data_IF_654198807576
#
_entry.id   IF_654198807576
#
_cell.length_a   1.000
_cell.length_b   1.000
_cell.length_c   1.000
_cell.angle_alpha   90.00
_cell.angle_beta   90.00
_cell.angle_gamma   90.00
#
_symmetry.space_group_name_H-M   'P 1'
#
loop_
_entity.id
_entity.type
_entity.pdbx_description
1 polymer ?
#
# COMPACT_ATOMS: atom_id res chain seq x y z
N UNK A 1 6.20 13.17 -8.32
CA UNK A 1 6.16 11.61 -9.11
C UNK A 1 7.30 11.24 -9.04
N UNK A 2 7.35 11.12 -7.46
CA UNK A 2 8.40 9.87 -6.75
C UNK A 2 8.88 8.89 -7.19
N UNK A 3 7.92 8.15 -7.52
CA UNK A 3 7.98 6.65 -7.92
C UNK A 3 7.90 6.60 -9.29
N UNK A 4 7.57 7.79 -10.23
CA UNK A 4 8.40 7.51 -11.23
C UNK A 4 7.48 6.48 -12.13
N UNK A 5 6.08 6.66 -12.30
CA UNK A 5 5.50 5.56 -12.85
C UNK A 5 4.82 5.49 -14.26
N UNK A 6 4.93 4.64 -14.65
CA UNK A 6 5.05 4.31 -16.30
C UNK A 6 3.77 5.11 -16.83
N UNK A 7 2.19 4.58 -16.10
CA UNK A 7 1.34 4.42 -16.65
C UNK A 7 0.50 5.30 -16.19
N UNK A 8 1.29 6.53 -15.56
CA UNK A 8 0.28 8.16 -14.75
C UNK A 8 -0.35 8.47 -16.18
N UNK A 9 -0.30 8.35 -17.16
CA UNK A 9 -0.89 8.77 -18.00
C UNK A 9 -2.37 8.61 -18.37
N UNK A 10 -2.41 7.28 -18.68
CA UNK A 10 -3.74 6.40 -18.62
C UNK A 10 -4.17 6.64 -17.55
N UNK A 11 -3.52 6.43 -16.09
CA UNK A 11 -4.43 6.08 -15.09
C UNK A 11 -5.03 7.63 -15.24
N UNK A 12 -4.50 8.45 -14.92
CA UNK A 12 -5.05 10.30 -15.21
C UNK A 12 -6.19 10.27 -15.70
N UNK A 13 -6.33 9.64 -16.81
CA UNK A 13 -7.70 9.51 -18.48
C UNK A 13 -8.37 8.89 -17.58
N UNK A 14 -8.08 7.75 -17.30
CA UNK A 14 -9.47 6.68 -16.38
C UNK A 14 -9.81 7.79 -15.00
N UNK A 15 -9.46 8.82 -14.84
CA UNK A 15 -9.88 9.15 -13.76
C UNK A 15 -9.28 8.63 -12.29
N UNK A 16 -8.38 8.27 -12.15
CA UNK A 16 -7.36 7.05 -11.52
C UNK A 16 -6.01 8.42 -10.71
N UNK A 17 -5.68 8.42 -9.92
CA UNK A 17 -4.51 9.18 -9.25
C UNK A 17 -4.09 8.15 -7.92
N UNK A 18 -2.56 8.19 -7.20
CA UNK A 18 -1.88 7.65 -6.79
C UNK A 18 -0.92 9.04 -5.79
N UNK A 19 -1.35 9.09 -4.82
CA UNK A 19 -1.02 9.87 -3.55
C UNK A 19 -0.05 9.11 -2.74
N UNK A 20 1.07 9.99 -2.32
CA UNK A 20 1.95 9.41 -2.02
C UNK A 20 1.90 10.32 -0.33
N UNK A 21 1.63 9.79 0.62
CA UNK A 21 1.87 10.09 2.19
C UNK A 21 2.70 9.92 3.27
N UNK A 22 2.94 10.92 4.09
CA UNK A 22 3.90 10.65 5.18
C UNK A 22 4.88 10.86 4.31
N UNK A 23 5.58 12.09 3.59
CA UNK A 23 6.68 12.46 3.01
C UNK A 23 7.11 11.43 2.02
N UNK A 24 8.42 11.67 1.53
CA UNK A 24 8.94 11.40 0.33
C UNK A 24 10.43 10.57 0.72
N UNK A 25 10.74 10.20 2.38
CA UNK A 25 11.99 9.62 2.64
C UNK A 25 11.55 8.02 3.53
N UNK A 26 12.14 7.01 2.93
CA UNK A 26 11.13 5.91 4.02
C UNK A 26 12.48 5.78 5.14
N UNK A 27 11.83 5.08 5.81
CA UNK A 27 12.97 4.26 7.06
C UNK A 27 13.67 2.81 7.06
N UNK A 28 12.86 2.01 5.34
CA UNK A 28 13.50 1.44 4.79
C UNK A 28 14.07 1.54 3.38
N UNK A 29 15.02 0.60 3.55
CA UNK A 29 15.51 0.50 2.09
C UNK A 29 16.01 -0.68 0.95
N UNK A 30 14.69 -1.24 0.52
CA UNK A 30 14.10 -2.60 0.16
C UNK A 30 15.05 -2.16 -1.80
N UNK A 31 15.14 -2.91 -2.11
CA UNK A 31 16.45 -3.16 -3.03
C UNK A 31 15.74 -2.48 -4.43
N UNK A 32 14.37 -2.74 -4.57
CA UNK A 32 13.78 -2.53 -5.85
C UNK A 32 13.20 -1.31 -6.20
N UNK A 33 13.18 -0.47 -4.98
CA UNK A 33 12.36 0.78 -4.72
C UNK A 33 13.90 2.09 -5.12
N UNK A 34 12.78 3.29 -5.76
CA UNK A 34 13.58 4.19 -5.93
C UNK A 34 13.57 5.39 -5.20
N UNK A 35 12.45 5.13 -4.05
CA UNK A 35 12.37 5.89 -2.89
C UNK A 35 13.63 6.22 -2.03
N UNK A 36 13.95 7.62 -1.48
CA UNK A 36 15.01 7.86 -0.63
C UNK A 36 15.18 7.08 0.60
N UNK A 37 15.89 6.31 0.76
CA UNK A 37 16.11 5.92 2.03
C UNK A 37 16.93 7.06 3.08
N UNK A 38 16.13 7.01 4.58
CA UNK A 38 17.23 7.78 5.55
C UNK A 38 15.84 7.73 6.01
N UNK A 39 16.07 9.64 7.44
CA UNK A 39 15.25 10.09 8.67
C UNK A 39 14.29 10.59 7.67
N UNK A 40 12.89 9.90 7.95
CA UNK A 40 11.91 11.02 7.36
C UNK A 40 11.57 12.62 8.61
N UNK A 41 11.07 13.41 7.50
CA UNK A 41 10.47 14.60 8.24
C UNK A 41 9.02 14.19 9.30
N UNK A 42 8.72 15.52 10.05
CA UNK A 42 7.97 15.29 10.82
C UNK A 42 6.33 14.97 10.14
N UNK A 43 5.80 14.15 10.85
CA UNK A 43 4.30 14.11 9.66
C UNK A 43 3.16 15.12 9.85
N UNK A 44 3.10 15.46 8.91
CA UNK A 44 2.39 17.14 7.75
C UNK A 44 0.41 16.51 8.66
N UNK A 45 0.50 17.25 9.46
CA UNK A 45 -1.18 17.05 9.84
C UNK A 45 -1.83 18.02 8.78
N UNK A 46 -1.57 18.88 7.89
CA UNK A 46 -2.50 19.08 6.48
C UNK A 46 -2.43 18.32 5.53
N UNK A 47 -1.63 17.20 5.42
CA UNK A 47 -1.56 16.72 4.52
C UNK A 47 -3.42 15.98 3.64
N UNK A 48 -3.78 15.82 4.59
CA UNK A 48 -5.00 14.73 4.39
C UNK A 48 -5.93 15.66 3.84
N UNK A 49 -5.94 16.89 4.01
CA UNK A 49 -7.22 18.37 3.33
C UNK A 49 -6.29 19.12 2.35
N UNK A 50 -5.13 18.38 1.60
CA UNK A 50 -4.48 18.90 0.48
C UNK A 50 -4.98 17.67 -0.08
N UNK A 51 -5.24 16.51 0.20
CA UNK A 51 -5.66 15.42 -0.87
C UNK A 51 -6.71 15.39 -1.29
N UNK A 52 -7.87 15.55 0.00
CA UNK A 52 -9.27 16.05 -0.74
C UNK A 52 -9.76 17.10 -1.50
N UNK A 53 -8.78 18.37 -1.13
CA UNK A 53 -8.83 19.52 -2.13
C UNK A 53 -8.43 19.05 -3.42
N UNK A 54 -7.14 18.08 -3.86
CA UNK A 54 -6.56 17.58 -5.11
C UNK A 54 -7.74 16.81 -5.92
N UNK A 55 -8.28 16.14 -5.03
CA UNK A 55 -9.30 14.47 -5.55
C UNK A 55 -10.33 15.40 -5.89
N UNK A 56 -11.30 16.83 -5.43
CA UNK A 56 -12.14 17.62 -6.09
C UNK A 56 -11.28 18.68 -7.37
N UNK A 57 -9.93 19.01 -7.36
CA UNK A 57 -9.48 19.41 -8.30
C UNK A 57 -9.67 18.76 -9.63
N UNK A 58 -9.24 17.56 -9.57
CA UNK A 58 -8.77 16.71 -10.59
C UNK A 58 -10.42 15.53 -10.91
N UNK A 59 -11.18 15.90 -10.41
CA UNK A 59 -12.69 15.02 -10.62
C UNK A 59 -12.51 13.57 -10.50
N UNK A 60 -11.62 13.37 -9.24
CA UNK A 60 -10.92 11.78 -9.48
C UNK A 60 -12.55 10.88 -9.33
N UNK A 61 -12.41 9.84 -9.65
CA UNK A 61 -13.52 8.73 -9.36
C UNK A 61 -12.97 7.38 -8.70
N UNK A 62 -11.81 7.33 -8.33
CA UNK A 62 -10.72 6.41 -7.99
C UNK A 62 -9.32 6.44 -7.80
N UNK A 63 -8.97 6.63 -6.43
CA UNK A 63 -7.92 6.87 -5.77
C UNK A 63 -6.64 6.16 -5.02
N UNK A 64 -5.66 6.16 -5.03
CA UNK A 64 -5.07 5.18 -4.11
C UNK A 64 -4.16 6.09 -3.49
N UNK A 65 -4.24 5.95 -2.40
CA UNK A 65 -3.18 6.42 -0.77
C UNK A 65 -1.99 5.24 -0.84
N UNK A 66 -0.76 5.98 -0.70
CA UNK A 66 0.27 5.03 -0.54
C UNK A 66 1.05 5.60 0.25
N UNK A 67 2.06 4.90 1.15
CA UNK A 67 2.87 5.85 1.83
C UNK A 67 4.57 5.43 1.52
N UNK A 68 5.84 6.20 2.07
CA UNK A 68 7.01 5.54 2.63
C UNK A 68 6.51 4.27 3.94
N UNK A 69 7.03 3.80 4.48
CA UNK A 69 7.33 2.86 5.32
C UNK A 69 7.92 3.95 6.71
N UNK A 70 7.31 3.85 7.28
CA UNK A 70 7.50 4.83 8.80
C UNK A 70 7.63 4.21 10.41
N UNK A 71 8.50 2.83 10.27
CA UNK A 71 9.05 2.50 11.16
C UNK A 71 9.36 3.47 12.57
N UNK A 72 9.59 4.78 12.44
CA UNK A 72 10.23 5.76 13.25
C UNK A 72 8.77 6.22 14.33
N UNK A 73 7.72 5.89 13.58
CA UNK A 73 6.40 6.02 14.46
C UNK A 73 5.77 5.04 14.94
N UNK A 74 5.20 5.37 15.80
CA UNK A 74 4.81 4.09 16.98
C UNK A 74 3.46 3.15 16.11
N UNK A 75 2.97 3.95 15.74
CA UNK A 75 1.55 3.32 14.64
C UNK A 75 1.83 3.15 12.90
N UNK A 76 2.99 3.29 12.46
CA UNK A 76 3.65 2.85 11.31
C UNK A 76 2.76 4.00 10.26
N UNK A 77 2.01 4.90 10.82
CA UNK A 77 1.33 5.95 10.63
C UNK A 77 -0.48 5.63 9.56
N UNK A 78 -0.52 4.77 10.74
CA UNK A 78 -1.87 4.40 10.63
C UNK A 78 -2.89 5.16 10.81
N UNK A 79 -2.47 5.95 11.57
CA UNK A 79 -3.33 7.14 11.69
C UNK A 79 -4.02 8.12 10.67
N UNK A 80 -2.73 8.43 9.89
CA UNK A 80 -2.54 9.35 9.17
C UNK A 80 -3.63 8.74 7.69
N UNK A 81 -3.67 7.80 7.68
CA UNK A 81 -3.99 6.81 6.22
C UNK A 81 -5.25 7.00 7.01
N UNK A 82 -5.49 5.94 7.62
CA UNK A 82 -7.12 6.50 8.75
C UNK A 82 -7.83 8.07 8.28
N UNK A 83 -7.42 8.70 8.55
CA UNK A 83 -7.47 10.28 8.58
C UNK A 83 -7.84 10.46 7.09
N UNK A 84 -7.22 10.72 6.08
CA UNK A 84 -7.23 10.49 4.60
C UNK A 84 -8.85 9.74 4.32
N UNK A 85 -8.74 8.32 4.45
CA UNK A 85 -9.86 7.78 4.24
C UNK A 85 -11.22 8.30 4.64
N UNK A 86 -10.92 8.50 6.31
CA UNK A 86 -12.46 9.08 6.35
C UNK A 86 -12.82 10.30 5.67
N UNK A 87 -11.82 11.30 5.93
CA UNK A 87 -12.25 13.25 5.31
C UNK A 87 -12.48 12.95 3.73
N UNK A 88 -11.91 11.53 2.83
CA UNK A 88 -11.84 11.39 1.24
C UNK A 88 -13.68 10.65 1.47
N UNK A 89 -14.01 9.90 2.30
CA UNK A 89 -15.31 9.30 1.84
C UNK A 89 -16.62 10.30 2.56
N UNK A 90 -16.26 11.28 3.21
CA UNK A 90 -17.15 12.56 4.04
C UNK A 90 -17.16 13.44 2.70
N UNK A 91 -15.96 13.83 2.18
CA UNK A 91 -16.33 14.73 1.08
C UNK A 91 -16.56 14.29 0.04
N UNK A 92 -15.80 13.47 -0.49
CA UNK A 92 -15.85 12.90 -2.01
C UNK A 92 -16.53 11.18 -2.20
N UNK A 93 -17.86 11.67 -1.57
CA UNK A 93 -18.47 9.71 -1.05
C UNK A 93 -18.56 8.62 -2.78
N UNK A 94 -18.52 9.51 -3.63
CA UNK A 94 -18.83 8.81 -4.92
C UNK A 94 -17.31 8.28 -5.11
N UNK A 95 -16.03 8.68 -4.75
CA UNK A 95 -14.56 8.57 -5.25
C UNK A 95 -14.02 7.18 -4.33
N UNK A 96 -13.93 5.81 -5.09
CA UNK A 96 -13.36 4.63 -4.88
C UNK A 96 -12.37 5.08 -4.20
N UNK A 97 -11.86 4.81 -2.76
CA UNK A 97 -10.54 4.68 -2.21
C UNK A 97 -10.27 3.43 -2.15
N UNK A 98 -8.95 3.06 -2.48
CA UNK A 98 -7.75 1.85 -1.82
C UNK A 98 -6.71 2.46 -1.60
N UNK A 99 -6.19 2.05 -0.54
CA UNK A 99 -4.71 2.38 0.51
C UNK A 99 -3.75 1.02 0.33
N UNK A 100 -2.73 1.62 -0.30
CA UNK A 100 -1.67 0.68 -0.57
C UNK A 100 -0.57 0.71 0.66
N UNK A 101 -0.69 -0.14 1.81
CA UNK A 101 -0.49 -0.05 3.00
C UNK A 101 1.31 -0.57 3.28
N UNK A 102 1.75 -0.12 4.06
CA UNK A 102 3.24 -0.91 4.90
C UNK A 102 2.29 -2.17 5.53
N UNK A 103 3.93 -3.12 6.00
CA UNK A 103 3.15 -4.16 7.31
C UNK A 103 3.21 -3.79 8.78
N UNK A 104 3.43 -2.56 8.67
CA UNK A 104 3.36 -2.06 10.02
C UNK A 104 4.11 -3.09 11.14
N UNK A 105 5.29 -3.56 10.79
CA UNK A 105 5.55 -4.25 11.53
C UNK A 105 5.44 -5.67 12.24
N UNK A 106 3.95 -5.76 11.74
CA UNK A 106 2.95 -6.61 11.89
C UNK A 106 1.97 -5.96 12.95
N UNK A 107 2.26 -4.48 13.50
CA UNK A 107 0.77 -4.52 14.22
C UNK A 107 -0.43 -4.21 13.92
N UNK A 108 -1.26 -5.48 14.77
CA UNK A 108 -2.91 -5.53 14.87
C UNK A 108 -3.82 -4.20 15.14
N UNK A 109 -3.35 -3.68 16.04
CA UNK A 109 -3.53 -2.30 16.39
C UNK A 109 -3.79 -1.11 14.90
N UNK A 110 -2.36 -0.94 14.41
CA UNK A 110 -2.32 -0.05 13.24
C UNK A 110 -2.89 -0.58 12.17
N UNK A 111 -3.03 -1.87 11.78
CA UNK A 111 -4.02 -2.50 11.34
C UNK A 111 -5.53 -2.27 10.85
N UNK A 112 -6.01 -2.64 12.57
CA UNK A 112 -7.25 -2.28 12.88
C UNK A 112 -7.58 -0.85 12.78
N UNK A 113 -6.90 0.27 12.86
CA UNK A 113 -6.79 1.20 12.69
C UNK A 113 -7.22 1.69 11.40
N UNK A 114 -6.62 1.19 10.45
CA UNK A 114 -6.74 1.58 8.65
C UNK A 114 -8.13 1.01 8.48
N UNK A 115 -8.26 -0.27 9.05
CA UNK A 115 -9.79 -0.97 8.27
C UNK A 115 -11.30 -0.32 8.99
N UNK A 116 -10.85 0.17 10.69
CA UNK A 116 -12.17 0.73 10.85
C UNK A 116 -12.24 1.96 10.07
N UNK A 117 -11.42 2.87 8.53
CA UNK A 117 -11.81 3.76 8.01
C UNK A 117 -12.39 3.30 6.64
N UNK A 118 -12.71 2.00 6.85
CA UNK A 118 -13.32 1.34 6.02
C UNK A 118 -13.20 1.86 4.21
N UNK A 119 -11.67 1.68 3.70
CA UNK A 119 -11.54 1.56 2.53
C UNK A 119 -12.13 1.05 1.90
N UNK A 120 -12.17 0.74 0.52
CA UNK A 120 -12.97 0.31 -0.72
C UNK A 120 -12.00 -0.90 -0.30
N UNK A 121 -10.84 -0.81 -0.61
CA UNK A 121 -9.38 -1.72 -0.54
C UNK A 121 -8.40 -1.72 -0.08
N UNK A 122 -8.17 -2.88 0.70
CA UNK A 122 -6.46 -2.68 1.22
C UNK A 122 -5.78 -3.47 0.03
N UNK A 123 -4.66 -2.88 0.11
CA UNK A 123 -3.61 -3.21 -1.02
C UNK A 123 -2.14 -3.15 -0.14
N UNK A 124 -1.52 -4.87 0.30
CA UNK A 124 -0.22 -4.72 0.33
C UNK A 124 0.55 -5.83 -0.31
N UNK A 125 1.46 -5.34 -0.93
CA UNK A 125 2.31 -6.11 -1.81
C UNK A 125 3.35 -7.08 -1.43
N UNK A 126 3.56 -7.95 -1.88
CA UNK A 126 4.29 -8.38 -1.16
C UNK A 126 5.76 -8.28 -2.34
N UNK A 127 5.81 -7.83 -3.63
CA UNK A 127 7.07 -7.36 -4.55
C UNK A 127 7.71 -8.09 -4.98
N UNK A 128 7.64 -9.41 -3.91
CA UNK A 128 9.21 -10.43 -4.55
C UNK A 128 8.59 -11.71 -3.84
N UNK A 129 9.06 -13.13 -4.64
CA UNK A 129 9.08 -14.29 -3.58
C UNK A 129 9.55 -14.55 -2.44
N UNK A 130 9.14 -15.48 -1.77
CA UNK A 130 10.03 -15.60 -0.11
C UNK A 130 11.51 -15.74 -0.52
N UNK A 131 11.73 -16.65 -1.34
CA UNK A 131 13.30 -17.13 -1.78
C UNK A 131 14.14 -15.20 -1.81
N UNK A 132 13.74 -14.77 -2.52
CA UNK A 132 14.18 -13.16 -2.16
C UNK A 132 14.28 -11.97 -1.44
N UNK A 133 13.00 -12.26 -0.26
CA UNK A 133 13.00 -11.44 0.67
C UNK A 133 14.30 -11.26 1.35
N UNK A 134 14.99 -12.14 1.80
CA UNK A 134 16.36 -11.31 2.29
C UNK A 134 17.44 -10.50 1.43
N UNK A 135 17.27 -10.81 0.45
CA UNK A 135 18.15 -9.84 -0.46
C UNK A 135 17.70 -8.32 -0.86
N UNK A 136 16.31 -8.42 -0.95
CA UNK A 136 15.87 -7.48 -1.69
C UNK A 136 15.01 -6.32 -0.87
N UNK A 137 14.30 -7.06 0.15
CA UNK A 137 13.22 -6.42 1.06
C UNK A 137 13.40 -6.85 2.67
N UNK A 138 15.01 -7.16 2.85
CA UNK A 138 15.79 -7.25 3.92
C UNK A 138 14.98 -6.98 5.63
N UNK A 139 14.30 -5.98 5.50
CA UNK A 139 13.80 -5.56 6.59
C UNK A 139 11.97 -5.63 6.93
N UNK A 140 11.95 -6.79 5.55
CA UNK A 140 10.27 -7.01 5.44
C UNK A 140 9.77 -8.96 5.67
N UNK A 141 8.85 -9.00 6.07
CA UNK A 141 8.57 -10.00 6.36
C UNK A 141 7.22 -11.36 5.44
N UNK A 142 7.81 -12.06 4.46
CA UNK A 142 6.97 -12.68 4.18
C UNK A 142 5.59 -12.94 4.60
N UNK A 143 6.35 -13.62 6.27
CA UNK A 143 4.98 -14.35 6.61
C UNK A 143 4.21 -13.37 7.11
N UNK A 144 4.27 -12.12 7.84
CA UNK A 144 3.80 -11.18 7.94
C UNK A 144 2.89 -10.40 7.05
N UNK A 145 3.64 -10.18 5.71
CA UNK A 145 2.81 -9.47 4.65
C UNK A 145 1.42 -10.58 4.19
N UNK A 146 1.56 -11.97 4.48
CA UNK A 146 0.17 -12.92 3.99
C UNK A 146 -0.33 -12.59 5.41
N UNK A 147 -0.03 -12.74 6.64
CA UNK A 147 -0.51 -12.65 7.68
C UNK A 147 -1.38 -11.36 7.86
N UNK A 148 -1.18 -10.44 7.50
CA UNK A 148 -2.06 -8.89 6.96
C UNK A 148 -2.94 -9.09 6.14
N UNK A 149 -3.01 -9.68 5.30
CA UNK A 149 -3.75 -9.81 4.40
C UNK A 149 -5.00 -10.76 4.85
N UNK A 150 -4.69 -11.77 5.19
CA UNK A 150 -5.66 -12.85 6.07
C UNK A 150 -6.32 -12.13 7.14
N UNK A 151 -6.20 -11.42 8.07
CA UNK A 151 -6.38 -10.50 9.10
C UNK A 151 -7.48 -9.64 8.59
N UNK A 152 -6.99 -9.33 7.01
CA UNK A 152 -8.19 -8.21 6.62
C UNK A 152 -9.07 -8.94 6.29
N UNK A 153 -9.09 -9.82 5.18
CA UNK A 153 -9.91 -11.32 5.49
C UNK A 153 -10.93 -11.69 5.80
N UNK A 154 -10.33 -11.82 6.98
CA UNK A 154 -10.82 -12.45 8.67
C UNK A 154 -12.24 -11.70 8.75
N UNK A 155 -11.05 -10.36 9.45
CA UNK A 155 -11.97 -9.32 10.14
C UNK A 155 -12.69 -8.31 9.15
N UNK A 156 -12.76 -7.73 7.72
CA UNK A 156 -13.54 -7.15 7.26
C UNK A 156 -13.62 -7.76 6.09
N UNK A 157 -14.72 -8.56 5.99
CA UNK A 157 -14.76 -9.45 4.68
C UNK A 157 -15.47 -8.95 3.16
N UNK A 158 -15.52 -7.27 4.31
CA UNK A 158 -16.47 -6.53 2.71
C UNK A 158 -15.76 -5.54 1.88
N UNK A 159 -14.14 -5.31 2.75
CA UNK A 159 -12.90 -4.86 1.94
C UNK A 159 -12.24 -5.60 1.20
N UNK A 160 -12.20 -5.20 -0.09
CA UNK A 160 -11.54 -6.24 -1.33
C UNK A 160 -9.71 -6.13 -0.77
N UNK A 161 -9.32 -7.61 -0.47
CA UNK A 161 -7.76 -7.47 -0.44
C UNK A 161 -7.00 -7.15 -1.92
N UNK A 162 -6.17 -7.01 -1.93
CA UNK A 162 -5.15 -6.56 -3.14
C UNK A 162 -4.07 -6.86 -2.81
N UNK A 163 -3.15 -7.45 -3.35
CA UNK A 163 -1.33 -7.73 -3.64
C UNK A 163 -0.85 -7.22 -5.11
N UNK A 164 0.55 -7.10 -4.94
CA UNK A 164 1.47 -7.10 -5.81
C UNK A 164 2.74 -7.87 -5.67
N UNK A 165 3.24 -7.92 -6.87
CA UNK A 165 4.60 -8.44 -6.89
C UNK A 165 5.31 -8.65 -8.28
N UNK A 166 6.39 -7.88 -8.17
CA UNK A 166 7.16 -8.03 -9.55
C UNK A 166 7.71 -9.93 -9.97
N UNK A 167 8.41 -9.53 -11.09
CA UNK A 167 8.73 -11.04 -11.77
C UNK A 167 10.09 -10.22 -12.97
N UNK A 168 11.16 -11.21 -13.03
CA UNK A 168 11.81 -11.08 -13.94
C UNK A 168 13.52 -10.55 -12.46
N UNK A 169 13.07 -10.91 -11.12
CA UNK A 169 14.24 -10.58 -10.69
C UNK A 169 14.87 -11.50 -9.91
N UNK A 170 15.14 -12.99 -10.36
CA UNK A 170 15.75 -13.51 -10.53
C UNK A 170 14.85 -15.04 -9.87
N UNK A 171 13.84 -14.81 -9.75
CA UNK A 171 12.70 -16.28 -8.85
C UNK A 171 12.58 -17.15 -9.99
N UNK A 172 12.44 -18.32 -9.30
CA UNK A 172 12.03 -19.51 -10.04
C UNK A 172 10.50 -19.39 -10.53
N UNK A 173 10.20 -20.59 -11.44
CA UNK A 173 8.57 -20.67 -12.17
C UNK A 173 7.89 -21.45 -10.76
N UNK A 174 8.53 -22.13 -10.06
CA UNK A 174 7.67 -22.72 -8.78
C UNK A 174 7.89 -21.79 -7.46
N UNK A 175 8.64 -20.90 -7.21
CA UNK A 175 8.50 -19.86 -6.57
C UNK A 175 7.13 -18.74 -6.76
N UNK A 176 6.84 -18.29 -8.07
CA UNK A 176 5.85 -17.53 -8.61
C UNK A 176 4.74 -18.17 -7.97
N UNK A 177 4.49 -19.46 -8.55
CA UNK A 177 3.25 -20.54 -8.50
C UNK A 177 3.22 -20.52 -6.58
N UNK A 178 4.13 -20.67 -5.68
CA UNK A 178 4.17 -20.90 -4.79
C UNK A 178 3.47 -19.80 -3.53
N UNK A 179 4.48 -18.72 -4.46
CA UNK A 179 3.81 -16.97 -3.70
C UNK A 179 2.09 -16.97 -4.33
N UNK A 180 1.42 -17.19 -5.48
CA UNK A 180 0.23 -16.90 -6.08
C UNK A 180 -0.64 -18.04 -4.99
N UNK A 181 -0.21 -18.92 -5.06
CA UNK A 181 -0.81 -20.01 -3.68
C UNK A 181 -1.40 -19.71 -2.63
N UNK A 182 -0.18 -18.87 -1.68
CA UNK A 182 0.07 -18.76 -0.36
C UNK A 182 -0.74 -17.31 -0.58
N UNK A 183 -0.66 -16.15 -1.52
CA UNK A 183 -1.77 -15.49 -1.47
C UNK A 183 -3.19 -15.67 -1.59
N UNK A 184 -3.93 -16.65 -2.32
CA UNK A 184 -4.69 -16.84 -2.28
C UNK A 184 -5.12 -17.60 -1.20
N UNK A 185 -4.69 -18.36 -0.61
CA UNK A 185 -4.74 -18.73 0.65
C UNK A 185 -4.79 -18.00 2.29
N UNK A 186 -4.31 -16.88 1.72
CA UNK A 186 -4.21 -15.10 2.02
C UNK A 186 -5.87 -14.67 2.23
N UNK A 187 -6.37 -15.34 1.08
CA UNK A 187 -7.91 -14.51 0.76
C UNK A 187 -7.32 -13.31 -0.18
N UNK A 188 -6.12 -13.00 -0.71
CA UNK A 188 -6.09 -12.24 -1.61
C UNK A 188 -7.16 -12.39 -2.65
N UNK A 189 -8.01 -11.22 -3.23
CA UNK A 189 -8.63 -10.94 -4.21
C UNK A 189 -8.47 -10.27 -5.35
N UNK A 190 -7.64 -9.18 -5.13
CA UNK A 190 -6.92 -8.92 -6.25
C UNK A 190 -5.36 -8.91 -6.83
N UNK A 191 -4.47 -9.47 -7.58
CA UNK A 191 -3.25 -9.26 -7.87
C UNK A 191 -2.88 -8.49 -9.34
N UNK A 192 -2.09 -8.00 -8.92
CA UNK A 192 -0.88 -7.39 -9.87
C UNK A 192 0.09 -7.93 -10.08
N UNK A 193 0.37 -7.97 -11.12
CA UNK A 193 1.93 -8.78 -11.64
C UNK A 193 2.58 -7.76 -12.22
N UNK A 194 4.00 -7.22 -11.83
CA UNK A 194 4.40 -6.61 -12.35
C UNK A 194 5.97 -6.98 -13.17
N UNK A 195 6.11 -6.06 -14.46
CA UNK A 195 7.59 -6.84 -14.73
C UNK A 195 8.97 -5.78 -14.09
N UNK A 196 9.68 -6.06 -13.94
CA UNK A 196 10.81 -5.63 -13.20
C UNK A 196 12.03 -5.29 -14.29
#
# INVERSE_FOLDING_TARGET
QEARCPNLAECFQSGTATFLILGDCCTRNCRYCNIRYGSPSAVDAGEPERIVTAVGCLNLSYMVITSVTRDDLEDGGSAQFAHCIRLLREVHPACTVEVLIPDFQGSLPALRTVMAAAPAVINHNMEVCETLFPALRPEGSYKHSLELLRRVREQTPDIITKSGFMIGLGEEHDDIIRLMTDLRTAGCRRLTIGQS
#
